data_IF_430415052569
#
_entry.id   IF_430415052569
#
_cell.length_a   1.000
_cell.length_b   1.000
_cell.length_c   1.000
_cell.angle_alpha   90.00
_cell.angle_beta   90.00
_cell.angle_gamma   90.00
#
_symmetry.space_group_name_H-M   'P 1'
#
loop_
_entity.id
_entity.type
_entity.pdbx_description
1 polymer ?
#
# COMPACT_ATOMS: atom_id res chain seq x y z
N UNK A 1 -25.05 11.49 -34.73
CA UNK A 1 -25.78 12.41 -33.60
C UNK A 1 -26.72 11.45 -33.17
N UNK A 2 -26.66 10.67 -32.25
CA UNK A 2 -27.53 9.77 -31.59
C UNK A 2 -28.14 10.39 -30.09
N UNK A 3 -28.77 11.06 -30.16
CA UNK A 3 -29.62 11.45 -28.42
C UNK A 3 -29.80 10.57 -27.66
N UNK A 4 -29.51 10.43 -26.79
CA UNK A 4 -29.24 9.88 -25.35
C UNK A 4 -30.61 10.30 -24.74
N UNK A 5 -31.63 9.49 -25.13
CA UNK A 5 -32.82 9.84 -23.84
C UNK A 5 -32.31 9.66 -22.47
N UNK A 6 -32.43 10.06 -22.02
CA UNK A 6 -32.38 10.23 -20.41
C UNK A 6 -33.50 8.69 -19.66
N UNK A 7 -32.76 7.97 -18.70
CA UNK A 7 -33.45 7.29 -18.10
C UNK A 7 -34.25 7.93 -16.89
N UNK A 8 -35.13 6.75 -16.65
CA UNK A 8 -36.21 7.96 -15.74
C UNK A 8 -35.55 7.59 -14.58
N UNK A 9 -36.01 8.67 -13.45
CA UNK A 9 -35.05 8.96 -11.91
C UNK A 9 -36.05 7.31 -11.27
N UNK A 10 -35.09 7.00 -10.24
CA UNK A 10 -35.23 6.14 -9.15
C UNK A 10 -36.49 6.00 -8.25
N UNK A 11 -37.31 5.16 -8.29
CA UNK A 11 -38.62 5.52 -7.78
C UNK A 11 -38.44 5.48 -6.01
N UNK A 12 -37.52 5.90 -5.33
CA UNK A 12 -37.14 6.50 -4.36
C UNK A 12 -36.20 7.60 -4.11
N UNK A 13 -36.38 8.53 -5.42
CA UNK A 13 -35.92 9.68 -5.06
C UNK A 13 -36.93 10.88 -4.42
N UNK A 14 -36.17 11.41 -3.99
CA UNK A 14 -36.31 12.76 -2.68
C UNK A 14 -37.35 13.54 -3.53
N UNK A 15 -38.76 13.53 -2.93
CA UNK A 15 -39.74 14.43 -3.72
C UNK A 15 -39.71 15.94 -4.39
N UNK A 16 -38.15 16.71 -4.06
CA UNK A 16 -37.29 17.84 -4.54
C UNK A 16 -36.52 17.46 -5.86
N UNK A 17 -36.60 16.18 -6.52
CA UNK A 17 -35.74 16.08 -7.43
C UNK A 17 -36.53 16.27 -8.52
N UNK A 18 -36.32 16.73 -9.96
CA UNK A 18 -36.81 16.64 -10.73
C UNK A 18 -36.47 15.80 -11.71
N UNK A 19 -37.14 15.73 -13.27
CA UNK A 19 -36.50 14.50 -13.91
C UNK A 19 -35.46 15.09 -14.56
N UNK A 20 -35.49 16.80 -14.87
CA UNK A 20 -34.24 16.77 -15.28
C UNK A 20 -33.07 17.30 -14.05
N UNK A 21 -33.13 16.44 -12.91
CA UNK A 21 -32.27 16.83 -11.87
C UNK A 21 -31.52 15.74 -11.86
N UNK A 22 -30.70 15.20 -13.18
CA UNK A 22 -29.68 13.86 -12.69
C UNK A 22 -28.74 14.74 -11.29
N UNK A 23 -28.33 14.07 -10.39
CA UNK A 23 -27.23 14.62 -9.60
C UNK A 23 -26.62 14.57 -9.75
N UNK A 24 -25.10 14.70 -11.03
CA UNK A 24 -24.16 15.18 -11.20
C UNK A 24 -24.40 16.96 -11.35
N UNK A 25 -25.44 17.22 -12.11
CA UNK A 25 -25.45 18.80 -12.47
C UNK A 25 -26.10 19.90 -11.68
N UNK A 26 -27.19 19.25 -11.01
CA UNK A 26 -27.34 20.02 -10.12
C UNK A 26 -26.47 20.51 -9.05
N UNK A 27 -25.70 19.71 -8.76
CA UNK A 27 -24.01 20.09 -7.56
C UNK A 27 -23.31 21.48 -8.54
N UNK A 28 -23.33 21.20 -9.77
CA UNK A 28 -22.24 21.56 -10.58
C UNK A 28 -23.14 23.44 -10.69
N UNK A 29 -24.03 23.29 -10.91
CA UNK A 29 -24.92 24.88 -11.09
C UNK A 29 -24.59 25.36 -9.25
N UNK A 30 -24.89 24.90 -9.16
CA UNK A 30 -24.76 25.60 -7.19
C UNK A 30 -23.24 25.66 -7.19
N UNK A 31 -22.29 25.28 -7.69
CA UNK A 31 -21.18 25.42 -7.92
C UNK A 31 -20.30 26.37 -8.81
N UNK A 32 -20.57 26.41 -9.77
CA UNK A 32 -20.35 27.38 -10.81
C UNK A 32 -20.92 28.75 -10.57
N UNK A 33 -21.96 29.05 -9.54
CA UNK A 33 -22.04 30.25 -9.39
C UNK A 33 -22.05 31.12 -8.17
N UNK A 34 -20.89 30.48 -7.03
CA UNK A 34 -19.74 30.43 -6.31
C UNK A 34 -18.57 30.23 -6.53
N UNK A 35 -18.20 30.95 -7.38
CA UNK A 35 -16.67 31.27 -8.23
C UNK A 35 -15.46 31.00 -6.62
N UNK A 36 -15.76 32.42 -5.92
CA UNK A 36 -15.28 32.87 -4.63
C UNK A 36 -15.36 31.64 -3.30
N UNK A 37 -16.10 30.84 -3.28
CA UNK A 37 -16.00 29.35 -2.60
C UNK A 37 -15.09 28.44 -3.16
N UNK A 38 -15.17 28.37 -4.41
CA UNK A 38 -14.05 27.35 -5.39
C UNK A 38 -12.74 27.77 -5.51
N UNK A 39 -12.40 28.71 -5.91
CA UNK A 39 -11.18 29.84 -6.04
C UNK A 39 -10.90 29.63 -3.93
N UNK A 40 -11.58 29.75 -3.22
CA UNK A 40 -10.38 29.79 -1.69
C UNK A 40 -10.06 28.01 -1.23
N UNK A 41 -11.55 27.38 -1.83
CA UNK A 41 -11.21 26.28 -1.44
C UNK A 41 -10.19 25.36 -2.43
N UNK A 42 -10.07 25.97 -3.26
CA UNK A 42 -9.11 25.29 -4.75
C UNK A 42 -7.45 26.06 -4.30
N UNK A 43 -7.65 27.02 -3.49
CA UNK A 43 -6.02 27.23 -3.17
C UNK A 43 -5.72 26.47 -1.82
N UNK A 44 -6.87 25.45 -1.19
CA UNK A 44 -6.85 24.75 -0.26
C UNK A 44 -6.50 23.47 -0.66
N UNK A 45 -7.09 22.95 -1.78
CA UNK A 45 -6.69 22.11 -2.35
C UNK A 45 -5.74 21.90 -3.37
N UNK A 46 -5.26 22.61 -3.76
CA UNK A 46 -4.02 22.71 -5.03
C UNK A 46 -2.59 21.96 -4.27
N UNK A 47 -2.24 21.75 -3.32
CA UNK A 47 -0.96 21.03 -3.08
C UNK A 47 -1.25 19.64 -2.21
N UNK A 48 -1.36 19.07 -3.25
CA UNK A 48 -2.06 17.58 -3.10
C UNK A 48 -0.65 16.56 -2.83
N UNK A 49 0.29 16.91 -2.60
CA UNK A 49 1.11 16.29 -2.20
C UNK A 49 1.16 16.23 -0.33
N UNK A 50 0.65 16.60 0.02
CA UNK A 50 0.39 17.70 1.79
C UNK A 50 -0.79 17.23 2.03
N UNK A 51 -2.01 17.55 1.57
CA UNK A 51 -3.02 17.05 2.03
C UNK A 51 -3.57 15.93 3.09
N UNK A 52 -2.30 15.08 2.63
CA UNK A 52 -2.05 13.56 3.59
C UNK A 52 -2.31 14.48 5.17
N UNK A 53 -1.37 14.47 5.43
CA UNK A 53 -1.03 15.66 6.73
C UNK A 53 -2.24 16.69 7.39
N UNK A 54 -2.90 16.56 6.84
CA UNK A 54 -4.26 17.27 6.93
C UNK A 54 -5.38 16.06 7.16
N UNK A 55 -5.45 15.51 6.52
CA UNK A 55 -6.63 14.62 6.09
C UNK A 55 -5.95 13.47 7.81
N UNK A 56 -4.86 13.56 7.78
CA UNK A 56 -3.70 12.74 8.98
C UNK A 56 -4.49 13.06 10.09
N UNK A 57 -4.00 14.50 10.12
CA UNK A 57 -4.02 15.51 11.95
C UNK A 57 -5.50 15.79 12.15
N UNK A 58 -6.37 15.72 10.96
CA UNK A 58 -7.27 16.86 11.91
C UNK A 58 -7.09 18.00 11.81
N UNK A 59 -5.90 18.64 11.92
CA UNK A 59 -6.06 20.09 11.81
C UNK A 59 -5.64 20.86 10.75
N UNK A 60 -6.10 22.07 10.30
CA UNK A 60 -6.02 22.99 9.30
C UNK A 60 -4.96 23.25 9.31
N UNK A 61 -3.97 23.07 8.00
CA UNK A 61 -2.38 23.50 8.33
C UNK A 61 -2.28 24.49 7.15
N UNK A 62 -1.84 25.87 7.28
CA UNK A 62 -0.77 26.57 6.47
C UNK A 62 -0.20 26.17 5.31
N UNK A 63 -0.09 26.43 3.66
CA UNK A 63 0.39 26.01 3.24
C UNK A 63 1.95 25.95 3.05
N UNK A 64 2.77 26.79 4.11
CA UNK A 64 3.76 27.14 4.42
C UNK A 64 4.12 25.56 5.18
N UNK A 65 3.28 25.84 6.50
CA UNK A 65 3.10 24.45 7.32
C UNK A 65 3.27 22.98 6.28
N UNK A 66 2.99 23.26 5.47
CA UNK A 66 2.46 21.83 4.46
C UNK A 66 3.45 21.51 3.48
N UNK A 67 4.62 22.37 3.06
CA UNK A 67 5.49 22.42 2.06
C UNK A 67 6.58 22.47 3.32
N UNK A 68 6.55 22.60 4.29
CA UNK A 68 7.72 22.85 4.97
C UNK A 68 8.08 21.07 5.93
N UNK A 69 6.63 20.40 6.10
CA UNK A 69 6.53 19.31 6.35
C UNK A 69 6.61 18.21 5.80
N UNK A 70 6.08 18.34 4.37
CA UNK A 70 6.18 17.86 2.93
C UNK A 70 7.94 17.44 2.66
N UNK A 71 8.78 18.48 2.67
CA UNK A 71 10.36 18.75 2.63
C UNK A 71 11.02 18.01 3.85
N UNK A 72 10.50 18.25 4.98
CA UNK A 72 11.26 17.51 6.06
C UNK A 72 10.53 15.59 6.01
N UNK A 73 9.66 15.21 5.44
CA UNK A 73 9.49 13.92 5.21
C UNK A 73 10.37 13.54 3.71
N UNK A 74 10.06 14.28 3.10
CA UNK A 74 10.91 13.26 2.15
C UNK A 74 12.48 13.77 2.16
N UNK A 75 13.36 14.39 2.96
CA UNK A 75 14.63 14.35 3.39
C UNK A 75 14.89 13.24 4.33
N UNK A 76 13.66 13.42 5.47
CA UNK A 76 14.13 12.02 6.86
C UNK A 76 13.96 10.85 6.05
N UNK A 77 12.64 10.80 4.94
CA UNK A 77 12.78 9.31 3.93
C UNK A 77 13.58 8.81 3.49
N UNK A 78 14.12 9.76 2.27
CA UNK A 78 15.32 8.89 1.79
C UNK A 78 16.52 9.29 3.19
N UNK A 79 17.00 9.91 3.54
CA UNK A 79 17.99 9.35 4.64
C UNK A 79 17.59 8.06 5.63
N UNK A 80 16.13 7.49 5.43
CA UNK A 80 16.26 6.62 6.40
C UNK A 80 16.52 4.78 5.14
N UNK A 81 15.79 5.21 4.35
CA UNK A 81 15.63 4.34 3.39
C UNK A 81 16.79 3.95 2.24
N UNK A 82 18.03 4.49 2.71
CA UNK A 82 19.01 4.74 2.27
C UNK A 82 19.94 3.02 2.35
N UNK A 83 20.82 2.50 1.09
CA UNK A 83 21.55 1.32 1.48
C UNK A 83 21.74 0.88 2.57
N UNK A 84 22.78 1.67 3.41
CA UNK A 84 23.56 1.16 4.19
C UNK A 84 22.15 0.99 5.74
N UNK A 85 21.64 1.67 5.76
CA UNK A 85 20.19 1.41 6.73
C UNK A 85 19.90 0.68 6.30
N UNK A 86 19.07 -0.21 5.18
CA UNK A 86 18.68 -1.78 4.85
C UNK A 86 20.07 -2.30 5.15
N UNK A 87 20.94 -2.55 4.95
CA UNK A 87 21.98 -3.45 4.90
C UNK A 87 22.20 -3.63 6.90
N UNK A 88 22.39 -3.02 7.84
CA UNK A 88 22.19 -2.84 8.68
C UNK A 88 21.10 -3.56 9.71
N UNK A 89 19.95 -2.97 9.40
CA UNK A 89 18.53 -3.53 9.43
C UNK A 89 18.11 -5.02 8.63
N UNK A 90 18.80 -5.62 7.65
CA UNK A 90 18.24 -6.58 6.80
C UNK A 90 18.04 -8.17 8.31
N UNK A 91 19.27 -8.09 9.21
CA UNK A 91 19.28 -9.43 9.82
C UNK A 91 17.73 -9.64 10.55
N UNK A 92 17.07 -8.12 10.81
CA UNK A 92 16.12 -8.23 11.76
C UNK A 92 14.57 -8.28 11.02
N UNK A 93 14.52 -8.05 9.70
CA UNK A 93 13.84 -7.82 8.68
C UNK A 93 13.72 -9.93 8.58
N UNK A 94 14.84 -10.26 8.02
CA UNK A 94 14.51 -11.70 7.88
C UNK A 94 14.24 -12.40 9.09
N UNK A 95 14.74 -11.96 10.47
CA UNK A 95 14.55 -12.78 11.27
C UNK A 95 13.08 -12.76 11.89
N UNK A 96 12.03 -11.35 11.72
CA UNK A 96 10.14 -11.53 11.72
C UNK A 96 9.85 -12.38 10.62
N UNK A 97 10.55 -12.16 9.40
CA UNK A 97 10.15 -13.52 8.55
C UNK A 97 9.89 -14.84 8.77
N UNK A 98 11.38 -15.02 9.23
CA UNK A 98 11.43 -16.64 10.14
C UNK A 98 10.83 -16.61 11.15
N UNK A 99 10.54 -16.41 12.24
CA UNK A 99 9.80 -16.00 13.28
C UNK A 99 8.29 -16.21 12.79
N UNK A 100 8.02 -15.18 11.88
CA UNK A 100 6.68 -15.31 11.33
C UNK A 100 5.86 -17.41 10.70
N UNK A 101 7.09 -17.48 10.08
CA UNK A 101 7.36 -18.97 9.71
C UNK A 101 7.32 -19.85 10.75
N UNK A 102 8.12 -19.70 11.95
CA UNK A 102 7.49 -20.40 13.55
C UNK A 102 6.74 -20.41 13.80
N UNK A 103 5.86 -19.28 13.83
CA UNK A 103 4.65 -19.38 14.79
C UNK A 103 3.66 -20.11 13.72
N UNK A 104 3.61 -19.72 12.83
CA UNK A 104 2.70 -20.94 11.38
C UNK A 104 3.05 -22.24 11.67
N UNK A 105 4.07 -22.47 12.09
CA UNK A 105 4.43 -24.13 12.00
C UNK A 105 3.66 -24.73 13.05
N UNK A 106 3.85 -24.08 14.55
CA UNK A 106 3.34 -24.39 15.39
C UNK A 106 2.13 -24.06 15.69
N UNK A 107 1.23 -23.25 14.68
CA UNK A 107 -0.27 -23.00 14.80
C UNK A 107 -1.42 -24.53 14.38
N UNK A 108 -2.33 -24.32 15.48
CA UNK A 108 -2.30 -25.54 15.17
C UNK A 108 -3.65 -25.78 14.00
N UNK A 109 -3.21 -27.08 13.73
CA UNK A 109 -4.13 -27.96 12.82
C UNK A 109 -5.36 -28.08 12.50
N UNK A 110 -5.74 -28.27 11.51
CA UNK A 110 -7.45 -28.28 11.11
C UNK A 110 -8.13 -29.56 11.95
N UNK A 111 -9.04 -29.41 12.97
CA UNK A 111 -9.68 -30.61 13.23
C UNK A 111 -10.53 -31.33 11.90
N UNK A 112 -9.97 -32.56 11.81
CA UNK A 112 -10.47 -33.53 10.88
C UNK A 112 -9.37 -33.53 9.94
N UNK A 113 -8.32 -32.89 10.14
CA UNK A 113 -7.37 -32.75 8.23
C UNK A 113 -5.83 -32.34 9.31
N UNK A 114 -5.70 -33.14 10.18
CA UNK A 114 -4.23 -33.13 10.83
C UNK A 114 -2.74 -32.25 10.17
N UNK A 115 -2.81 -32.78 8.60
CA UNK A 115 -1.89 -31.79 7.94
C UNK A 115 -1.85 -30.22 7.30
N UNK A 116 -2.94 -29.96 7.63
CA UNK A 116 -3.31 -28.79 6.67
C UNK A 116 -3.72 -27.81 8.33
N UNK A 117 -2.98 -27.04 8.20
CA UNK A 117 -3.52 -25.14 9.00
C UNK A 117 -4.01 -24.60 8.06
N UNK A 118 -4.72 -23.65 8.40
CA UNK A 118 -5.57 -22.08 8.00
C UNK A 118 -4.49 -21.18 8.43
N UNK A 119 -4.69 -19.88 7.78
CA UNK A 119 -5.06 -18.78 7.73
C UNK A 119 -5.93 -17.51 7.03
N UNK A 120 -5.96 -16.62 7.58
CA UNK A 120 -6.17 -15.17 6.86
C UNK A 120 -4.96 -14.51 6.69
N UNK A 121 -4.74 -14.21 5.03
CA UNK A 121 -3.20 -13.77 5.20
C UNK A 121 -3.14 -12.11 5.32
N UNK A 122 -4.85 -11.49 5.09
CA UNK A 122 -4.85 -10.26 5.37
C UNK A 122 -4.63 -10.01 6.77
N UNK A 123 -4.23 -11.25 8.08
CA UNK A 123 -4.22 -10.89 8.95
C UNK A 123 -3.04 -11.52 9.81
N UNK A 124 -2.40 -12.53 9.06
CA UNK A 124 -0.88 -12.78 9.53
C UNK A 124 0.11 -11.59 8.68
N UNK A 125 -0.07 -11.91 7.44
CA UNK A 125 1.03 -10.79 6.41
C UNK A 125 0.89 -9.56 6.89
N UNK A 126 0.11 -8.98 6.78
CA UNK A 126 -0.44 -7.38 6.98
C UNK A 126 0.12 -6.94 8.47
N UNK A 127 0.18 -7.68 9.57
CA UNK A 127 0.62 -7.70 10.76
C UNK A 127 2.13 -7.70 10.36
N UNK A 128 2.88 -8.62 9.81
CA UNK A 128 4.14 -8.41 9.58
C UNK A 128 4.74 -7.50 8.80
N UNK A 129 4.43 -7.16 8.08
CA UNK A 129 4.41 -5.96 7.26
C UNK A 129 5.14 -4.31 8.10
N UNK A 130 3.94 -4.60 9.22
CA UNK A 130 2.85 -3.18 9.97
C UNK A 130 4.68 -3.48 10.65
N UNK A 131 5.46 -5.09 11.13
CA UNK A 131 6.54 -5.02 12.37
C UNK A 131 7.39 -4.03 11.20
N UNK A 132 7.62 -5.17 10.18
CA UNK A 132 8.70 -4.75 9.69
C UNK A 132 8.84 -2.95 9.35
N UNK A 133 7.79 -2.07 9.30
CA UNK A 133 7.74 -0.88 8.59
C UNK A 133 7.98 -0.29 9.85
N UNK A 134 7.50 -0.86 10.77
CA UNK A 134 7.56 -0.12 12.37
C UNK A 134 9.71 -0.03 12.50
N UNK A 135 10.35 -1.54 12.41
CA UNK A 135 12.06 -1.78 12.20
C UNK A 135 12.47 -0.75 11.52
N UNK A 136 12.23 0.23 10.26
CA UNK A 136 12.60 0.55 9.11
C UNK A 136 12.43 1.98 9.26
N UNK A 137 11.08 2.37 9.27
CA UNK A 137 10.48 4.05 9.67
C UNK A 137 10.20 3.86 10.74
N UNK A 138 9.80 3.52 11.37
CA UNK A 138 9.19 3.37 13.27
C UNK A 138 10.18 3.17 14.35
N UNK A 139 9.62 2.92 15.42
CA UNK A 139 10.13 2.55 16.51
C UNK A 139 10.17 1.24 17.09
N UNK A 140 11.59 0.74 17.34
CA UNK A 140 11.88 -0.43 17.85
C UNK A 140 10.92 -1.42 18.71
N UNK A 141 10.28 -0.32 19.72
CA UNK A 141 9.35 -0.37 21.04
C UNK A 141 8.44 -1.02 20.00
N UNK A 142 7.87 -1.16 19.21
CA UNK A 142 6.63 -1.22 18.91
C UNK A 142 6.68 -2.46 17.74
N UNK A 143 7.80 -2.64 17.05
CA UNK A 143 8.23 -3.61 16.36
C UNK A 143 8.59 -5.00 17.65
N UNK A 144 9.17 -4.43 18.04
CA UNK A 144 10.14 -5.60 19.32
C UNK A 144 8.59 -6.27 19.98
N UNK A 145 7.55 -5.32 20.89
CA UNK A 145 6.69 -5.67 21.66
C UNK A 145 5.44 -6.20 21.17
N UNK A 146 4.89 -7.03 20.99
CA UNK A 146 3.55 -7.50 20.13
C UNK A 146 2.30 -6.83 20.62
N UNK A 147 2.13 -6.84 22.08
CA UNK A 147 1.08 -6.15 22.54
C UNK A 147 1.04 -4.59 22.04
N UNK A 148 1.67 -3.99 22.44
CA UNK A 148 2.05 -2.50 21.35
C UNK A 148 1.74 -2.77 20.01
N UNK A 149 2.61 -3.07 19.44
CA UNK A 149 2.29 -3.64 17.98
C UNK A 149 1.14 -3.97 17.22
N UNK A 150 0.21 -4.66 18.26
CA UNK A 150 -1.06 -5.03 17.98
C UNK A 150 -1.84 -3.92 18.34
N UNK A 151 -1.89 -3.23 19.32
CA UNK A 151 -2.60 -2.34 19.21
C UNK A 151 -2.80 -0.90 18.98
N UNK A 152 -1.25 -0.40 17.92
CA UNK A 152 -0.86 0.59 17.25
C UNK A 152 -1.18 0.26 16.07
N UNK A 153 -1.43 -1.72 15.34
CA UNK A 153 -2.13 -1.47 14.48
C UNK A 153 -3.65 -1.22 14.02
N UNK A 154 -3.84 -1.79 15.32
CA UNK A 154 -5.57 -1.98 15.49
C UNK A 154 -5.86 0.02 15.82
N UNK A 155 -5.30 0.81 16.31
CA UNK A 155 -5.51 2.32 15.65
C UNK A 155 -5.15 2.70 14.52
N UNK A 156 -4.41 2.17 13.55
CA UNK A 156 -3.93 2.88 12.46
C UNK A 156 -5.12 2.53 11.72
N UNK A 157 -5.89 0.90 11.71
CA UNK A 157 -7.02 0.74 11.18
C UNK A 157 -8.17 1.15 11.29
N UNK A 158 -8.35 1.77 12.80
CA UNK A 158 -9.57 2.43 12.54
C UNK A 158 -9.46 3.53 11.95
N UNK A 159 -8.05 4.21 12.24
CA UNK A 159 -7.69 5.85 11.73
C UNK A 159 -8.04 5.68 9.94
N UNK A 160 -7.77 4.29 9.15
CA UNK A 160 -7.67 4.20 7.73
C UNK A 160 -9.03 4.25 7.42
N UNK A 161 -10.29 3.01 8.09
CA UNK A 161 -11.37 3.00 8.23
C UNK A 161 -12.59 3.92 8.50
N UNK A 162 -11.72 5.31 8.63
CA UNK A 162 -12.67 6.82 9.25
C UNK A 162 -11.99 7.70 8.12
N UNK A 163 -11.33 7.08 7.14
CA UNK A 163 -11.09 8.15 5.77
C UNK A 163 -12.43 8.74 5.24
N UNK A 164 -12.68 9.43 4.75
CA UNK A 164 -13.74 9.88 4.12
C UNK A 164 -13.30 10.84 3.08
N UNK A 165 -13.85 10.37 1.78
CA UNK A 165 -13.49 11.67 0.57
C UNK A 165 -14.83 12.78 0.86
N UNK A 166 -15.37 12.96 2.06
CA UNK A 166 -16.45 14.23 1.90
C UNK A 166 -15.66 15.30 3.03
N UNK A 167 -14.53 14.84 3.23
CA UNK A 167 -13.22 16.26 3.64
C UNK A 167 -12.71 16.42 2.22
N UNK A 168 -12.47 15.92 1.24
CA UNK A 168 -11.97 17.01 0.32
C UNK A 168 -13.22 17.64 -0.74
N UNK A 169 -14.56 17.43 0.00
CA UNK A 169 -15.50 18.26 -0.67
C UNK A 169 -16.05 19.30 0.38
N UNK A 170 -15.92 18.96 1.77
CA UNK A 170 -16.28 19.92 3.02
C UNK A 170 -15.42 19.72 4.20
N UNK A 171 -13.62 20.33 3.79
CA UNK A 171 -12.89 19.74 5.06
C UNK A 171 -13.16 20.90 6.23
N UNK A 172 -14.31 21.85 6.39
CA UNK A 172 -14.52 23.03 7.39
C UNK A 172 -16.15 21.95 8.09
N UNK A 173 -16.37 20.81 7.77
CA UNK A 173 -17.18 20.17 8.17
C UNK A 173 -17.35 18.92 9.32
N UNK A 174 -17.43 19.20 10.58
CA UNK A 174 -16.80 18.53 11.77
C UNK A 174 -17.93 17.31 11.51
N UNK A 175 -17.69 16.43 10.82
CA UNK A 175 -18.52 15.16 11.31
C UNK A 175 -18.09 14.40 11.72
N UNK A 176 -19.03 13.16 12.86
CA UNK A 176 -18.56 12.62 13.57
C UNK A 176 -17.58 11.37 13.11
N UNK A 177 -17.16 11.26 11.96
CA UNK A 177 -15.98 10.60 11.21
C UNK A 177 -14.72 11.57 11.38
N UNK A 178 -14.71 12.77 11.27
CA UNK A 178 -13.63 13.19 11.74
C UNK A 178 -13.18 13.58 13.29
N UNK A 179 -14.12 13.95 14.54
CA UNK A 179 -13.92 13.55 15.72
C UNK A 179 -13.26 11.95 15.69
N UNK A 180 -13.84 10.96 15.80
CA UNK A 180 -13.28 9.67 15.91
C UNK A 180 -12.28 9.25 15.17
N UNK A 181 -11.43 10.02 13.98
CA UNK A 181 -10.31 9.93 13.12
C UNK A 181 -9.22 11.10 14.29
N UNK A 182 -9.84 11.90 14.63
CA UNK A 182 -8.97 12.54 15.67
C UNK A 182 -8.58 12.02 16.71
N UNK A 183 -9.49 11.36 17.62
CA UNK A 183 -9.19 11.13 18.65
C UNK A 183 -8.04 9.71 18.39
N UNK A 184 -8.23 8.92 17.39
CA UNK A 184 -7.43 7.74 16.75
C UNK A 184 -5.97 8.61 16.53
N UNK A 185 -5.84 9.56 15.64
CA UNK A 185 -4.49 9.75 15.73
C UNK A 185 -4.13 10.55 17.33
N UNK A 186 -5.05 11.11 18.13
CA UNK A 186 -4.56 11.42 19.51
C UNK A 186 -3.95 10.23 20.12
N UNK A 187 -4.32 9.23 19.69
CA UNK A 187 -4.26 7.39 20.60
C UNK A 187 -2.74 7.14 20.22
N UNK A 188 -2.07 7.62 18.98
CA UNK A 188 -1.50 7.00 18.42
C UNK A 188 0.00 8.34 18.76
N UNK A 189 -0.89 9.56 18.71
CA UNK A 189 0.61 10.08 19.00
C UNK A 189 0.38 10.11 20.65
N UNK A 190 -0.73 9.76 21.57
CA UNK A 190 0.15 9.35 22.95
C UNK A 190 1.41 8.58 23.42
N UNK A 191 0.79 6.74 22.38
CA UNK A 191 2.06 6.54 22.32
C UNK A 191 3.26 6.40 22.31
N UNK A 192 2.92 7.43 20.52
CA UNK A 192 4.42 7.87 19.85
C UNK A 192 4.98 8.82 21.17
N UNK A 193 4.69 9.61 21.59
CA UNK A 193 5.24 11.24 22.52
C UNK A 193 5.44 10.15 23.60
N UNK A 194 5.10 9.14 24.07
CA UNK A 194 5.65 8.68 25.61
C UNK A 194 6.94 7.81 24.94
N UNK A 195 7.08 7.15 24.10
CA UNK A 195 8.45 6.72 23.68
C UNK A 195 9.31 7.87 23.18
N UNK A 196 9.08 9.11 22.71
CA UNK A 196 9.77 10.11 22.52
C UNK A 196 10.31 10.53 23.38
N UNK A 197 9.67 10.84 24.75
CA UNK A 197 9.64 11.05 25.75
C UNK A 197 10.42 10.25 26.77
N UNK A 198 10.62 9.01 26.71
CA UNK A 198 10.75 8.40 27.78
C UNK A 198 12.68 8.26 27.08
N UNK A 199 12.72 8.54 25.76
CA UNK A 199 14.15 8.05 25.36
C UNK A 199 14.90 9.31 25.29
N UNK A 200 14.23 10.33 25.28
CA UNK A 200 14.98 11.64 26.00
C UNK A 200 15.30 12.13 27.47
N UNK A 201 14.53 11.43 28.02
CA UNK A 201 15.15 10.89 29.68
C UNK A 201 15.65 10.25 30.29
N UNK A 202 16.00 9.10 29.62
CA UNK A 202 17.13 7.20 29.89
C UNK A 202 18.29 7.87 29.08
N UNK A 203 18.13 8.77 27.88
CA UNK A 203 19.49 8.66 27.18
C UNK A 203 19.87 7.42 26.39
N UNK A 204 19.05 6.62 26.37
CA UNK A 204 19.14 5.28 25.17
C UNK A 204 19.66 5.33 24.27
N UNK A 205 20.65 4.75 23.66
CA UNK A 205 20.69 5.18 22.23
C UNK A 205 19.90 4.07 21.35
N UNK A 206 19.57 4.38 20.50
CA UNK A 206 18.96 3.32 19.46
C UNK A 206 19.48 3.51 18.21
N UNK A 207 19.11 2.36 17.00
CA UNK A 207 19.67 2.53 15.71
C UNK A 207 18.53 2.97 14.91
N UNK A 208 17.53 3.39 15.14
CA UNK A 208 16.16 3.01 14.30
C UNK A 208 15.61 4.97 13.88
N UNK A 209 14.57 4.85 13.12
CA UNK A 209 13.63 6.10 12.43
C UNK A 209 13.71 7.19 13.97
N UNK A 210 13.29 6.66 15.08
CA UNK A 210 12.71 7.59 16.19
C UNK A 210 13.95 8.09 16.89
N UNK A 211 14.66 7.67 16.69
CA UNK A 211 16.20 7.77 17.19
C UNK A 211 17.06 9.56 16.28
N UNK A 212 16.84 8.86 14.89
CA UNK A 212 17.46 9.52 13.97
C UNK A 212 16.72 10.65 14.03
N UNK A 213 15.50 10.84 14.36
CA UNK A 213 14.62 11.95 13.84
C UNK A 213 14.58 13.25 15.41
N UNK A 214 14.90 12.10 16.45
CA UNK A 214 15.04 12.90 18.06
C UNK A 214 16.67 13.63 17.57
N UNK A 215 17.57 12.76 17.13
CA UNK A 215 18.88 13.40 16.85
C UNK A 215 19.22 14.88 16.16
N UNK A 216 17.99 14.76 15.04
CA UNK A 216 17.87 15.27 13.91
C UNK A 216 17.51 16.61 14.81
N UNK A 217 17.00 16.67 15.63
CA UNK A 217 16.27 18.40 16.42
C UNK A 217 14.78 18.41 15.80
N UNK A 218 14.42 17.18 15.76
CA UNK A 218 12.80 17.09 15.07
C UNK A 218 12.10 17.54 16.55
N UNK A 219 10.85 17.97 16.22
CA UNK A 219 9.72 17.93 17.02
C UNK A 219 8.93 16.81 17.53
N UNK A 220 8.31 16.65 18.69
CA UNK A 220 7.46 15.80 18.94
C UNK A 220 6.84 15.37 17.80
N UNK A 221 5.61 16.47 17.40
CA UNK A 221 4.77 16.75 16.71
C UNK A 221 5.57 16.36 15.17
N UNK A 222 6.32 16.58 14.83
CA UNK A 222 6.79 16.48 13.47
C UNK A 222 7.51 14.63 13.22
N UNK A 223 8.00 14.09 14.41
CA UNK A 223 8.19 13.37 14.76
C UNK A 223 6.76 11.79 14.29
N UNK A 224 6.51 12.17 15.58
CA UNK A 224 4.83 11.55 15.07
C UNK A 224 3.97 11.74 14.08
N UNK A 225 4.07 13.29 12.57
CA UNK A 225 4.11 12.91 11.98
C UNK A 225 4.70 12.11 10.74
N UNK A 226 5.67 12.30 11.20
CA UNK A 226 6.08 11.52 10.01
C UNK A 226 5.50 9.75 10.20
N UNK A 227 5.80 9.30 11.33
CA UNK A 227 5.07 8.01 11.97
C UNK A 227 3.97 7.55 11.13
N UNK A 228 2.97 8.15 11.67
CA UNK A 228 1.77 8.28 10.88
C UNK A 228 1.73 8.25 9.12
N UNK A 229 2.46 9.22 8.69
CA UNK A 229 2.35 9.15 7.22
C UNK A 229 3.17 8.25 6.74
N UNK A 230 4.45 7.81 7.05
CA UNK A 230 5.02 6.45 6.89
C UNK A 230 4.43 5.33 6.66
N UNK A 231 3.75 5.01 7.84
CA UNK A 231 2.35 3.83 7.96
C UNK A 231 1.13 3.77 6.77
N UNK A 232 0.85 5.10 6.22
CA UNK A 232 -0.11 4.99 5.45
C UNK A 232 0.33 4.76 3.86
N UNK A 233 1.86 5.29 3.78
CA UNK A 233 2.64 4.81 2.99
C UNK A 233 3.18 3.15 2.71
N UNK A 234 3.91 3.24 3.53
CA UNK A 234 4.24 1.69 3.84
C UNK A 234 3.39 0.23 3.59
N UNK A 235 2.15 1.11 4.80
CA UNK A 235 1.59 -0.55 5.00
C UNK A 235 0.02 -0.79 4.48
N UNK A 236 -0.62 0.18 3.85
CA UNK A 236 -1.91 0.16 3.65
C UNK A 236 -1.79 -0.71 1.62
N UNK A 237 -0.24 -0.49 1.07
CA UNK A 237 -0.09 -1.15 -0.21
C UNK A 237 0.75 -2.42 -0.28
N UNK A 238 2.02 -1.90 0.39
CA UNK A 238 2.76 -3.80 0.77
C UNK A 238 1.36 -4.65 2.11
N UNK A 239 1.32 -4.30 2.23
CA UNK A 239 0.52 -4.69 3.41
C UNK A 239 -0.77 -6.22 2.60
N UNK A 240 -0.93 -5.28 1.96
CA UNK A 240 -2.27 -5.65 0.71
C UNK A 240 -1.41 -6.68 -0.42
N UNK A 241 -0.48 -6.26 -0.83
CA UNK A 241 0.10 -6.82 -1.93
C UNK A 241 0.75 -8.08 -0.87
N UNK A 242 1.76 -8.01 0.00
CA UNK A 242 1.78 -9.30 0.43
C UNK A 242 0.69 -10.14 1.04
N UNK A 243 -0.38 -10.23 1.08
CA UNK A 243 -1.58 -10.61 1.02
C UNK A 243 -2.09 -11.74 0.15
N UNK A 244 -2.11 -10.48 -1.24
CA UNK A 244 -3.14 -10.84 -2.20
C UNK A 244 -2.13 -11.78 -3.03
N UNK A 245 -0.29 -11.75 -3.15
CA UNK A 245 0.26 -12.21 -3.86
C UNK A 245 0.22 -13.97 -3.55
N UNK A 246 0.00 -14.23 -2.46
CA UNK A 246 -0.21 -15.74 -2.25
C UNK A 246 -1.28 -16.25 -2.91
N UNK A 247 -2.39 -16.01 -2.77
CA UNK A 247 -3.90 -15.96 -2.97
C UNK A 247 -3.67 -15.96 -4.75
N UNK A 248 -3.26 -15.06 -5.71
CA UNK A 248 -3.05 -14.94 -7.11
C UNK A 248 -2.12 -16.14 -7.42
N UNK A 249 -0.85 -16.71 -6.62
CA UNK A 249 -0.49 -17.78 -7.02
C UNK A 249 -1.05 -18.83 -6.70
N UNK A 250 -2.15 -18.74 -5.79
CA UNK A 250 -2.79 -20.10 -5.32
C UNK A 250 -3.63 -20.39 -6.58
N UNK A 251 -4.29 -19.98 -7.01
CA UNK A 251 -5.06 -19.89 -8.87
C UNK A 251 -4.09 -19.91 -9.89
N UNK A 252 -2.92 -19.52 -10.03
CA UNK A 252 -2.47 -19.98 -10.90
C UNK A 252 -1.15 -21.13 -11.09
N UNK A 253 -1.42 -22.06 -10.94
CA UNK A 253 -0.12 -23.21 -10.16
C UNK A 253 1.29 -23.37 -10.78
N UNK A 254 0.98 -22.99 -12.66
CA UNK A 254 2.23 -22.85 -13.10
C UNK A 254 3.20 -21.59 -12.72
N UNK A 255 2.45 -20.29 -12.37
CA UNK A 255 3.69 -19.33 -11.68
C UNK A 255 3.91 -19.81 -10.59
N UNK A 256 3.01 -20.14 -9.62
CA UNK A 256 3.49 -20.80 -7.88
C UNK A 256 4.56 -21.35 -8.42
N UNK A 257 4.61 -22.42 -9.33
CA UNK A 257 5.65 -23.55 -9.50
C UNK A 257 7.27 -23.07 -9.71
N UNK A 258 6.84 -22.04 -10.76
CA UNK A 258 7.86 -21.08 -11.11
C UNK A 258 8.47 -20.11 -10.09
N UNK A 259 7.80 -19.53 -9.12
CA UNK A 259 8.43 -18.94 -8.00
C UNK A 259 8.74 -19.89 -7.15
N UNK A 260 8.30 -21.16 -6.92
CA UNK A 260 9.24 -21.91 -5.86
C UNK A 260 10.15 -22.29 -6.36
N UNK A 261 10.42 -22.71 -7.97
CA UNK A 261 11.76 -23.23 -8.59
C UNK A 261 12.69 -22.03 -8.06
N UNK A 262 12.32 -20.65 -8.43
CA UNK A 262 13.01 -19.45 -8.10
C UNK A 262 13.80 -19.72 -7.03
N UNK A 263 12.99 -19.82 -5.56
CA UNK A 263 13.36 -19.89 -4.31
C UNK A 263 14.18 -21.08 -3.92
N UNK A 264 13.57 -21.99 -4.26
CA UNK A 264 14.52 -22.98 -4.00
C UNK A 264 16.06 -22.98 -5.01
N UNK A 265 16.02 -22.28 -6.34
CA UNK A 265 17.29 -22.39 -7.17
C UNK A 265 18.08 -21.22 -6.24
N UNK A 266 17.01 -20.31 -5.57
CA UNK A 266 18.57 -19.16 -4.73
C UNK A 266 19.06 -19.66 -3.51
N UNK A 267 18.11 -20.58 -3.13
CA UNK A 267 19.07 -21.96 -1.78
C UNK A 267 19.60 -22.63 -2.05
N UNK A 268 19.61 -23.21 -2.99
CA UNK A 268 20.89 -24.50 -3.67
C UNK A 268 21.83 -23.34 -4.24
N UNK A 269 22.21 -22.39 -4.86
CA UNK A 269 23.30 -21.66 -4.77
C UNK A 269 23.46 -21.06 -4.46
N UNK A 270 23.27 -20.82 -2.89
CA UNK A 270 23.92 -19.84 -1.52
C UNK A 270 23.99 -20.92 -0.72
N UNK A 271 23.58 -22.26 -0.85
CA UNK A 271 24.08 -23.20 0.52
C UNK A 271 25.41 -23.50 0.57
N UNK A 272 25.92 -23.39 1.82
CA UNK A 272 27.58 -23.51 1.73
C UNK A 272 28.14 -24.74 1.90
N UNK A 273 26.89 -25.69 2.50
CA UNK A 273 27.12 -27.33 3.34
C UNK A 273 25.35 -27.69 3.00
N UNK A 274 25.94 -29.59 3.24
CA UNK A 274 24.47 -29.97 2.73
C UNK A 274 23.54 -30.27 3.96
N UNK A 275 24.25 -29.96 5.29
CA UNK A 275 23.72 -30.08 6.40
C UNK A 275 22.89 -28.19 6.92
N UNK A 276 23.18 -27.71 5.91
CA UNK A 276 23.00 -26.30 6.13
C UNK A 276 21.57 -26.01 6.28
N UNK A 277 20.58 -25.54 7.17
CA UNK A 277 19.40 -25.62 7.21
C UNK A 277 18.94 -24.64 5.64
N UNK A 278 17.74 -24.32 5.92
CA UNK A 278 16.98 -23.59 5.00
C UNK A 278 16.62 -21.50 5.38
N UNK A 279 16.46 -22.10 6.48
CA UNK A 279 16.31 -21.26 7.36
C UNK A 279 17.33 -20.37 7.33
N UNK A 280 18.76 -21.07 7.79
CA UNK A 280 20.03 -20.35 8.26
C UNK A 280 20.52 -19.58 6.36
N UNK A 281 20.49 -20.20 5.37
CA UNK A 281 20.84 -19.83 4.31
C UNK A 281 19.97 -18.08 3.99
N UNK A 282 18.40 -18.58 4.31
CA UNK A 282 17.88 -17.47 4.01
C UNK A 282 18.40 -15.81 4.46
N UNK A 283 18.71 -16.61 6.09
CA UNK A 283 19.43 -15.41 6.89
C UNK A 283 21.06 -14.91 6.35
N UNK A 284 21.38 -15.61 5.97
CA UNK A 284 22.82 -15.27 5.22
C UNK A 284 22.63 -14.72 3.98
N UNK A 285 21.78 -14.57 3.40
CA UNK A 285 22.17 -14.20 2.22
C UNK A 285 22.14 -12.45 2.21
N UNK A 286 22.95 -11.71 1.56
CA UNK A 286 23.10 -10.34 1.41
C UNK A 286 22.16 -9.26 0.89
N UNK A 287 22.03 -7.84 0.80
CA UNK A 287 21.18 -7.20 0.08
C UNK A 287 20.95 -7.14 -1.15
N UNK A 288 21.81 -7.15 -1.67
CA UNK A 288 22.24 -7.46 -2.81
C UNK A 288 21.87 -8.53 -3.61
N UNK A 289 21.86 -9.91 -3.18
CA UNK A 289 20.90 -11.09 -3.24
C UNK A 289 19.53 -11.35 -3.02
N UNK A 290 18.87 -10.54 -2.57
CA UNK A 290 17.55 -10.20 -2.03
C UNK A 290 17.00 -9.24 -3.15
N UNK A 291 17.83 -8.37 -3.54
CA UNK A 291 17.26 -7.26 -4.78
C UNK A 291 17.60 -7.63 -5.72
N UNK A 292 17.95 -8.74 -6.74
CA UNK A 292 18.86 -9.25 -7.45
C UNK A 292 18.26 -10.37 -8.26
N UNK A 293 18.50 -11.98 -7.23
CA UNK A 293 17.77 -12.80 -7.28
C UNK A 293 16.85 -13.28 -7.74
N UNK A 294 15.56 -12.81 -7.29
CA UNK A 294 14.00 -12.86 -7.36
C UNK A 294 13.31 -12.28 -8.60
N UNK A 295 13.66 -11.97 -9.82
CA UNK A 295 13.09 -10.93 -10.42
C UNK A 295 11.65 -11.78 -11.16
N UNK A 296 11.46 -12.92 -11.37
CA UNK A 296 10.36 -13.46 -11.53
C UNK A 296 9.08 -13.08 -10.07
N UNK A 297 9.62 -13.25 -9.26
CA UNK A 297 9.11 -13.21 -7.86
C UNK A 297 8.35 -11.70 -7.93
N UNK A 298 9.30 -10.37 -8.10
CA UNK A 298 9.83 -9.38 -7.93
C UNK A 298 8.60 -8.69 -8.87
N UNK A 299 9.53 -8.96 -10.21
CA UNK A 299 9.36 -8.10 -11.63
C UNK A 299 8.23 -8.65 -12.05
N UNK A 300 7.50 -9.46 -11.85
CA UNK A 300 6.73 -10.12 -12.56
C UNK A 300 5.28 -10.30 -11.53
N UNK A 301 5.39 -11.41 -10.96
CA UNK A 301 4.42 -12.00 -10.41
C UNK A 301 3.87 -10.29 -9.03
N UNK A 302 4.53 -10.30 -8.39
CA UNK A 302 4.24 -8.62 -7.24
C UNK A 302 3.89 -7.50 -8.39
N UNK A 303 4.70 -7.47 -9.87
CA UNK A 303 4.07 -6.03 -10.82
C UNK A 303 2.74 -6.52 -11.18
N UNK A 304 2.67 -7.70 -11.59
CA UNK A 304 0.75 -8.19 -11.85
C UNK A 304 -0.41 -7.64 -10.83
N UNK A 305 0.50 -8.38 -9.75
CA UNK A 305 -0.46 -7.93 -7.94
C UNK A 305 -0.46 -6.78 -8.00
N UNK A 306 -0.09 -5.80 -7.62
CA UNK A 306 0.23 -4.58 -8.39
C UNK A 306 -0.91 -3.79 -9.10
N UNK A 307 -1.31 -4.45 -10.28
CA UNK A 307 -1.97 -4.18 -11.08
C UNK A 307 -3.61 -4.27 -10.89
N UNK A 308 -3.49 -5.13 -10.39
CA UNK A 308 -4.63 -5.87 -9.91
C UNK A 308 -4.77 -5.62 -8.63
N UNK A 309 -4.25 -4.89 -7.93
CA UNK A 309 -4.58 -4.20 -6.48
C UNK A 309 -4.84 -2.92 -6.24
N UNK A 310 -4.08 -2.35 -6.69
CA UNK A 310 -3.45 -0.90 -6.89
C UNK A 310 -5.03 -0.21 -7.80
N UNK A 311 -5.59 1.19 -6.67
CA UNK A 311 -6.30 1.98 -6.30
C UNK A 311 -6.09 3.45 -6.33
N UNK A 312 -7.10 4.16 -7.76
CA UNK A 312 -6.87 5.62 -7.06
C UNK A 312 -6.63 6.16 -8.78
N UNK A 313 -6.82 7.60 -8.20
CA UNK A 313 -6.16 8.41 -9.74
C UNK A 313 -5.54 9.22 -9.26
N UNK A 314 -4.47 9.40 -9.47
CA UNK A 314 -3.24 10.41 -9.96
C UNK A 314 -4.13 11.46 -10.29
N UNK A 315 -4.31 12.85 -9.73
CA UNK A 315 -4.67 14.09 -9.99
C UNK A 315 -3.44 15.49 -9.74
N UNK A 316 -3.56 16.17 -10.58
CA UNK A 316 -2.67 17.49 -10.41
C UNK A 316 -3.60 18.68 -11.23
N UNK A 317 -3.38 19.63 -10.29
CA UNK A 317 -4.10 21.25 -10.57
C UNK A 317 -3.17 21.76 -10.98
N UNK A 318 -3.32 22.45 -12.47
CA UNK A 318 -2.48 23.33 -13.20
C UNK A 318 -2.39 24.52 -12.06
N UNK A 319 -1.45 24.84 -11.44
CA UNK A 319 -1.21 25.78 -10.63
C UNK A 319 -0.20 27.25 -10.87
N UNK A 320 -0.15 27.32 -12.54
CA UNK A 320 0.58 28.06 -13.16
C UNK A 320 -0.46 29.06 -13.71
N UNK A 321 0.02 30.08 -14.10
CA UNK A 321 0.11 31.85 -14.37
C UNK A 321 -1.14 31.62 -15.78
N UNK A 322 -0.24 30.33 -16.39
CA UNK A 322 -0.91 30.16 -17.53
C UNK A 322 -1.34 28.87 -18.15
N UNK A 323 -2.42 28.69 -19.10
CA UNK A 323 -2.81 27.35 -19.61
C UNK A 323 -1.60 26.41 -20.16
N UNK A 324 -1.79 25.11 -20.03
CA UNK A 324 -0.84 24.30 -20.28
C UNK A 324 -1.58 23.03 -21.26
N UNK A 325 -0.08 23.29 -22.41
CA UNK A 325 -0.48 22.96 -23.77
C UNK A 325 -0.71 21.38 -23.63
N UNK A 326 -1.08 20.50 -24.49
CA UNK A 326 -1.33 18.95 -24.55
C UNK A 326 -0.36 18.34 -25.10
N UNK A 327 -0.53 18.94 -26.50
CA UNK A 327 0.25 18.78 -27.54
C UNK A 327 1.06 20.10 -28.36
N UNK A 328 2.20 20.14 -28.01
CA UNK A 328 3.15 21.22 -28.62
C UNK A 328 3.38 21.03 -30.07
N UNK A 329 2.96 20.74 -31.01
CA UNK A 329 2.94 19.92 -32.35
C UNK A 329 1.68 20.02 -33.20
N UNK A 330 0.47 20.56 -32.37
CA UNK A 330 -0.40 20.88 -33.56
C UNK A 330 -1.17 21.95 -33.46
N UNK A 331 -1.68 23.07 -34.90
CA UNK A 331 -2.47 24.14 -34.48
C UNK A 331 -3.82 24.37 -33.67
N UNK A 332 -4.47 23.39 -33.03
CA UNK A 332 -5.07 23.71 -32.01
C UNK A 332 -5.23 22.28 -30.84
N UNK A 333 -4.01 23.51 -30.42
CA UNK A 333 -3.57 22.55 -29.09
C UNK A 333 -4.63 22.80 -27.99
N UNK A 334 -5.20 21.36 -27.35
CA UNK A 334 -5.93 21.38 -26.30
C UNK A 334 -5.05 21.61 -25.26
N UNK A 335 -5.63 22.26 -24.40
CA UNK A 335 -5.02 22.92 -22.76
C UNK A 335 -5.48 22.49 -21.60
N UNK A 336 -4.69 22.27 -20.91
CA UNK A 336 -5.14 22.30 -19.09
C UNK A 336 -5.81 23.39 -19.02
N UNK A 337 -6.61 24.33 -18.48
CA UNK A 337 -7.00 25.61 -18.16
C UNK A 337 -6.10 26.04 -16.67
N UNK A 338 -5.68 27.27 -16.62
CA UNK A 338 -5.34 27.52 -15.23
C UNK A 338 -6.43 27.41 -14.21
N UNK A 339 -6.09 26.21 -12.80
CA UNK A 339 -7.14 25.83 -12.13
C UNK A 339 -7.89 24.68 -11.99
N UNK A 340 -7.67 24.06 -13.23
CA UNK A 340 -8.23 22.86 -14.10
C UNK A 340 -7.39 21.52 -13.22
N UNK A 341 -8.23 21.08 -13.35
CA UNK A 341 -7.62 19.27 -12.75
C UNK A 341 -7.04 17.58 -14.04
N UNK A 342 -5.69 17.74 -14.37
CA UNK A 342 -5.63 16.35 -15.04
C UNK A 342 -5.16 15.40 -14.34
N UNK A 343 -6.78 14.15 -14.72
CA UNK A 343 -6.48 13.36 -14.16
C UNK A 343 -5.88 11.84 -14.68
N UNK A 344 -5.20 11.12 -13.88
CA UNK A 344 -4.74 9.56 -14.55
C UNK A 344 -5.79 8.81 -13.77
N UNK A 345 -6.67 8.03 -14.37
CA UNK A 345 -7.57 6.85 -14.24
C UNK A 345 -6.55 5.13 -14.08
N UNK A 346 -6.18 4.71 -13.29
CA UNK A 346 -5.42 3.70 -13.12
C UNK A 346 -6.24 2.55 -14.27
N UNK A 347 -7.09 3.07 -13.59
CA UNK A 347 -8.18 1.47 -13.75
C UNK A 347 -8.34 1.02 -15.06
N UNK A 348 -8.81 2.58 -16.02
CA UNK A 348 -8.85 2.59 -16.93
C UNK A 348 -7.97 2.04 -17.71
N UNK A 349 -6.66 1.95 -17.73
CA UNK A 349 -5.05 1.86 -18.08
C UNK A 349 -4.82 0.13 -17.74
N UNK A 350 -5.04 0.20 -16.60
CA UNK A 350 -4.63 -0.92 -16.18
C UNK A 350 -5.45 -2.34 -16.44
N UNK A 351 -6.48 -1.94 -16.71
CA UNK A 351 -8.00 -2.63 -17.23
C UNK A 351 -7.98 -2.58 -19.02
N UNK A 352 -7.38 -1.75 -19.95
CA UNK A 352 -7.49 -1.55 -20.90
C UNK A 352 -7.18 -2.84 -21.60
N UNK A 353 -7.99 -3.91 -22.26
CA UNK A 353 -7.93 -4.82 -23.20
C UNK A 353 -6.94 -4.45 -24.16
N UNK A 354 -7.13 -2.94 -24.96
CA UNK A 354 -6.21 -3.26 -26.30
C UNK A 354 -4.52 -2.59 -25.64
N UNK A 355 -4.46 -2.73 -24.36
CA UNK A 355 -3.45 -2.43 -23.49
C UNK A 355 -3.00 -4.47 -23.21
N UNK A 356 -3.79 -4.36 -22.40
CA UNK A 356 -3.48 -5.74 -21.54
C UNK A 356 -4.03 -7.19 -22.28
N UNK A 357 -3.88 -8.28 -21.91
CA UNK A 357 -4.88 -9.43 -22.92
C UNK A 357 -5.42 -9.73 -21.78
N UNK A 358 -6.61 -10.09 -21.99
CA UNK A 358 -7.53 -10.75 -20.57
C UNK A 358 -7.24 -10.23 -19.18
N UNK A 359 -7.60 -8.93 -19.43
CA UNK A 359 -6.99 -7.75 -18.33
C UNK A 359 -7.53 -7.91 -17.10
N UNK A 360 -8.47 -8.72 -16.96
CA UNK A 360 -8.78 -8.84 -15.15
C UNK A 360 -8.26 -10.68 -14.50
N UNK A 361 -7.46 -10.95 -15.18
CA UNK A 361 -6.95 -12.36 -15.38
C UNK A 361 -5.67 -11.98 -14.52
N UNK A 362 -5.23 -12.23 -13.44
CA UNK A 362 -3.65 -12.69 -13.05
C UNK A 362 -2.68 -13.48 -13.86
N UNK A 363 -1.84 -12.83 -14.50
CA UNK A 363 -0.85 -13.31 -15.50
C UNK A 363 0.12 -12.26 -15.27
N UNK A 364 1.33 -13.30 -14.89
CA UNK A 364 3.25 -12.39 -14.91
C UNK A 364 3.45 -12.47 -15.93
N UNK A 365 3.01 -13.61 -17.31
CA UNK A 365 3.27 -13.20 -18.80
C UNK A 365 3.38 -12.44 -19.20
N UNK A 366 2.05 -11.17 -18.84
CA UNK A 366 2.48 -9.96 -19.99
C UNK A 366 3.58 -8.86 -19.92
N UNK A 367 4.48 -9.60 -18.62
CA UNK A 367 5.88 -9.08 -18.69
C UNK A 367 6.94 -9.34 -19.34
N UNK A 368 6.54 -10.90 -19.99
CA UNK A 368 8.00 -11.39 -20.81
C UNK A 368 8.46 -10.50 -22.10
N UNK A 369 9.48 -10.41 -22.36
CA UNK A 369 10.18 -10.04 -23.08
C UNK A 369 9.46 -9.61 -25.00
N UNK A 370 8.66 -10.77 -25.27
CA UNK A 370 7.71 -11.11 -26.09
C UNK A 370 6.34 -11.02 -25.76
N UNK A 371 6.07 -10.75 -24.86
CA UNK A 371 4.42 -10.36 -24.73
C UNK A 371 4.83 -8.54 -24.41
N UNK A 372 5.88 -7.40 -23.33
CA UNK A 372 6.02 -6.32 -22.81
C UNK A 372 4.46 -5.95 -22.68
N UNK A 373 3.39 -5.74 -22.53
CA UNK A 373 2.40 -5.12 -22.77
C UNK A 373 2.61 -3.74 -21.73
N UNK A 374 3.30 -3.88 -20.83
CA UNK A 374 3.28 -2.64 -19.65
C UNK A 374 4.17 -1.55 -20.27
N UNK A 375 5.12 -2.41 -21.98
CA UNK A 375 5.67 -0.90 -22.72
C UNK A 375 4.80 -0.43 -23.72
N UNK A 376 3.50 -1.06 -24.42
CA UNK A 376 2.97 -1.02 -25.56
C UNK A 376 2.53 0.81 -25.47
N UNK A 377 2.51 1.08 -24.46
CA UNK A 377 2.04 3.20 -24.30
C UNK A 377 2.83 3.77 -22.97
N UNK A 378 3.01 4.89 -23.50
CA UNK A 378 3.73 5.50 -22.23
C UNK A 378 3.06 5.29 -20.73
N UNK A 379 3.11 5.06 -19.70
CA UNK A 379 2.72 4.49 -17.98
C UNK A 379 1.22 3.87 -18.15
N UNK A 380 1.33 2.56 -19.14
CA UNK A 380 0.68 1.47 -19.13
C UNK A 380 0.71 0.70 -17.84
N UNK A 381 2.16 0.79 -17.62
CA UNK A 381 2.13 0.18 -15.82
C UNK A 381 2.21 1.45 -14.69
N UNK A 382 1.94 1.71 -13.82
CA UNK A 382 1.47 2.92 -12.70
C UNK A 382 1.58 2.33 -11.43
N UNK A 383 2.71 1.39 -11.38
CA UNK A 383 2.37 0.94 -9.84
C UNK A 383 3.47 1.56 -8.70
N UNK A 384 4.34 2.32 -9.16
CA UNK A 384 5.64 2.73 -8.54
C UNK A 384 5.75 3.97 -8.59
N UNK A 385 4.65 5.14 -9.15
CA UNK A 385 4.72 6.12 -9.82
C UNK A 385 5.37 6.86 -10.77
N UNK A 386 5.36 8.15 -10.76
CA UNK A 386 6.17 8.47 -12.46
C UNK A 386 6.47 9.63 -11.79
N UNK A 387 7.50 10.10 -13.32
CA UNK A 387 8.20 11.61 -12.79
C UNK A 387 8.85 12.19 -11.68
N UNK A 388 7.99 13.45 -11.39
CA UNK A 388 8.50 14.12 -9.71
C UNK A 388 8.06 13.47 -8.65
N UNK A 389 6.96 12.54 -8.74
CA UNK A 389 6.46 11.75 -7.81
C UNK A 389 6.64 10.15 -7.44
N UNK A 390 7.97 9.69 -8.16
CA UNK A 390 8.10 8.09 -7.41
C UNK A 390 8.20 7.80 -6.50
N UNK A 391 7.72 6.64 -6.10
CA UNK A 391 7.80 6.08 -5.20
C UNK A 391 9.12 5.73 -4.26
N UNK A 392 8.52 6.59 -3.38
CA UNK A 392 10.32 6.63 -2.31
C UNK A 392 10.37 5.42 -1.77
N UNK A 393 9.28 4.24 -1.38
CA UNK A 393 9.30 3.02 -0.66
C UNK A 393 9.39 1.67 -1.66
N UNK A 394 10.07 2.34 -2.49
CA UNK A 394 9.85 0.99 -3.83
C UNK A 394 10.42 -0.03 -3.38
N UNK A 395 12.33 0.47 -3.27
CA UNK A 395 13.08 -0.53 -3.21
C UNK A 395 12.72 -1.16 -1.77
N UNK A 396 11.86 -0.52 -0.61
CA UNK A 396 11.97 -0.86 0.57
C UNK A 396 10.52 -1.94 0.61
N UNK A 397 9.56 -1.62 0.20
CA UNK A 397 8.27 -2.65 -0.26
C UNK A 397 8.88 -4.00 -1.32
N UNK A 398 9.58 -3.66 -2.32
CA UNK A 398 10.33 -4.63 -2.70
C UNK A 398 11.20 -5.65 -2.00
N UNK A 399 11.46 -5.45 -1.19
CA UNK A 399 12.38 -6.09 -0.25
C UNK A 399 11.70 -6.89 0.67
N UNK A 400 10.63 -6.02 1.48
CA UNK A 400 9.61 -6.69 2.78
C UNK A 400 9.06 -7.64 1.98
N UNK A 401 8.24 -7.74 0.69
CA UNK A 401 7.60 -8.39 0.15
C UNK A 401 8.46 -9.69 -0.38
N UNK A 402 9.63 -9.93 -1.09
CA UNK A 402 10.29 -10.82 -1.31
C UNK A 402 10.69 -11.52 0.20
N UNK A 403 11.43 -11.02 1.30
CA UNK A 403 11.81 -11.44 2.39
C UNK A 403 10.24 -12.29 2.53
N UNK A 404 9.29 -11.96 3.23
CA UNK A 404 7.87 -12.33 3.63
C UNK A 404 7.91 -13.74 2.36
N UNK A 405 7.67 -13.54 1.41
CA UNK A 405 6.95 -14.80 0.43
C UNK A 405 8.57 -15.73 -0.19
N UNK A 406 9.95 -15.39 -0.16
CA UNK A 406 10.77 -16.28 -0.06
C UNK A 406 10.72 -16.86 1.30
N UNK A 407 10.65 -16.41 2.24
CA UNK A 407 10.49 -17.35 3.46
C UNK A 407 9.17 -18.75 3.68
N UNK A 408 8.40 -18.06 3.03
CA UNK A 408 6.86 -18.75 3.15
C UNK A 408 7.05 -19.90 2.20
N UNK A 409 7.59 -19.61 1.02
CA UNK A 409 7.45 -20.29 0.09
C UNK A 409 8.54 -21.52 0.29
N UNK A 410 9.68 -21.21 0.74
CA UNK A 410 10.30 -22.05 1.10
C UNK A 410 10.09 -23.19 2.33
N UNK A 411 9.35 -22.24 3.17
CA UNK A 411 8.45 -23.06 4.13
C UNK A 411 7.45 -23.96 4.11
N UNK A 412 6.79 -24.03 3.55
CA UNK A 412 5.42 -23.99 3.14
C UNK A 412 4.76 -24.59 1.83
N UNK A 413 3.94 -25.78 1.67
CA UNK A 413 2.96 -25.57 0.22
C UNK A 413 1.71 -25.00 0.50
N UNK A 414 0.99 -24.61 0.01
CA UNK A 414 0.06 -23.57 0.13
C UNK A 414 -0.73 -23.73 -0.95
N UNK A 415 -2.07 -23.60 -0.29
CA UNK A 415 -3.68 -23.79 -1.35
C UNK A 415 -4.83 -22.73 -1.03
N UNK A 416 -5.25 -21.96 -1.88
CA UNK A 416 -6.61 -21.11 -1.57
C UNK A 416 -7.60 -22.34 -0.43
N UNK A 417 -8.80 -21.44 0.41
CA UNK A 417 -9.17 -22.21 0.97
C UNK A 417 -10.92 -21.42 1.35
N UNK A 418 -12.02 -22.35 1.26
CA UNK A 418 -13.26 -21.56 0.96
C UNK A 418 -13.66 -20.96 2.37
N UNK A 419 -12.73 -21.76 3.35
CA UNK A 419 -13.53 -21.43 4.99
C UNK A 419 -12.56 -21.69 5.88
N UNK A 420 -12.35 -21.72 7.25
CA UNK A 420 -11.95 -22.07 8.17
C UNK A 420 -11.30 -23.36 8.46
N UNK A 421 -12.20 -24.32 7.82
CA UNK A 421 -12.20 -25.83 8.05
C UNK A 421 -11.32 -26.14 7.11
N UNK A 422 -10.29 -25.25 6.15
CA UNK A 422 -9.26 -25.70 5.03
C UNK A 422 -9.82 -26.68 3.97
N UNK A 423 -11.50 -26.12 3.76
CA UNK A 423 -11.75 -26.77 2.42
C UNK A 423 -11.18 -26.27 1.18
N UNK A 424 -10.89 -26.95 0.06
CA UNK A 424 -10.04 -26.60 -0.50
C UNK A 424 -10.90 -26.09 -2.24
N UNK A 425 -10.39 -25.16 -2.52
CA UNK A 425 -11.02 -24.11 -3.46
C UNK A 425 -9.83 -23.71 -4.49
N UNK A 426 -10.61 -23.90 -5.69
CA UNK A 426 -9.92 -23.02 -7.13
C UNK A 426 -10.94 -21.58 -7.47
N UNK A 427 -11.67 -21.41 -6.94
CA UNK A 427 -11.92 -20.29 -6.89
C UNK A 427 -11.84 -18.75 -5.93
N UNK A 428 -11.03 -17.97 -7.26
CA UNK A 428 -10.25 -17.18 -6.41
C UNK A 428 -11.33 -16.21 -5.94
N UNK A 429 -10.83 -15.45 -4.71
CA UNK A 429 -11.84 -14.20 -4.36
C UNK A 429 -11.59 -13.36 -5.38
N UNK A 430 -12.68 -12.44 -5.28
CA UNK A 430 -13.10 -11.33 -6.03
C UNK A 430 -12.37 -10.50 -5.88
N UNK A 431 -11.63 -9.66 -7.07
CA UNK A 431 -10.69 -8.48 -6.81
C UNK A 431 -11.09 -7.49 -6.02
N UNK A 432 -10.41 -6.78 -5.07
CA UNK A 432 -10.51 -5.17 -4.47
C UNK A 432 -11.90 -4.63 -5.01
N UNK A 433 -12.45 -4.21 -4.25
CA UNK A 433 -13.74 -3.80 -4.57
C UNK A 433 -13.47 -1.82 -5.12
N UNK A 434 -13.61 -2.05 -6.31
CA UNK A 434 -13.33 -0.89 -7.32
C UNK A 434 -14.16 0.12 -6.93
N UNK A 435 -15.14 0.06 -6.02
CA UNK A 435 -15.93 1.53 -5.90
C UNK A 435 -15.29 1.89 -4.54
N UNK A 436 -14.16 1.96 -4.10
CA UNK A 436 -13.48 2.22 -2.61
C UNK A 436 -12.30 3.54 -3.50
N UNK A 437 -12.55 4.11 -2.32
CA UNK A 437 -11.73 5.37 -2.47
C UNK A 437 -9.89 4.93 -2.48
N UNK A 438 -9.65 3.91 -1.73
CA UNK A 438 -8.18 3.45 -1.77
C UNK A 438 -7.98 2.13 -1.59
N UNK A 439 -7.37 1.19 -1.84
CA UNK A 439 -7.08 0.00 -1.36
C UNK A 439 -7.25 -0.35 -0.28
N UNK A 440 -8.30 -1.53 -0.03
CA UNK A 440 -8.77 -2.15 1.09
C UNK A 440 -8.53 -3.62 1.46
N UNK A 441 -8.50 -4.39 2.36
CA UNK A 441 -8.65 -5.43 2.55
C UNK A 441 -10.13 -5.83 1.89
N UNK A 442 -10.11 -7.26 1.62
CA UNK A 442 -11.55 -7.91 1.47
C UNK A 442 -12.43 -7.69 2.42
N UNK A 443 -13.93 -7.52 1.96
CA UNK A 443 -15.06 -7.48 3.06
C UNK A 443 -14.93 -8.80 3.82
N UNK A 444 -15.10 -9.68 3.05
CA UNK A 444 -15.29 -11.08 3.36
C UNK A 444 -13.71 -12.23 3.69
N UNK A 445 -14.00 -12.68 4.96
CA UNK A 445 -12.35 -12.82 5.27
C UNK A 445 -12.05 -13.97 4.36
N UNK A 446 -10.69 -13.90 3.54
CA UNK A 446 -10.21 -14.30 3.00
C UNK A 446 -9.18 -15.84 3.39
N UNK A 447 -9.04 -17.11 3.52
CA UNK A 447 -8.71 -18.18 4.19
C UNK A 447 -7.90 -18.91 2.81
N UNK A 448 -6.45 -19.59 3.30
CA UNK A 448 -5.17 -20.12 2.38
C UNK A 448 -5.21 -21.24 3.53
N UNK A 449 -5.01 -22.27 2.94
CA UNK A 449 -4.59 -23.55 3.66
C UNK A 449 -2.80 -23.72 3.68
N UNK A 450 -2.47 -24.33 4.26
CA UNK A 450 -1.01 -24.64 4.35
C UNK A 450 -0.21 -25.54 5.21
N UNK A 451 0.75 -26.24 4.66
CA UNK A 451 1.53 -27.48 5.34
C UNK A 451 2.57 -27.02 5.06
N UNK A 452 3.51 -27.60 5.76
CA UNK A 452 5.27 -27.75 6.37
C UNK A 452 5.51 -28.67 4.60
N UNK A 453 6.93 -28.53 4.19
CA UNK A 453 7.47 -28.57 3.56
C UNK A 453 8.37 -29.81 3.64
N UNK A 454 8.37 -30.79 3.23
CA UNK A 454 9.71 -31.54 3.46
C UNK A 454 10.70 -31.60 3.94
N UNK A 455 11.64 -31.38 4.86
CA UNK A 455 13.27 -30.97 4.89
C UNK A 455 13.18 -29.56 5.28
N UNK A 456 12.42 -28.64 5.26
CA UNK A 456 12.44 -27.36 5.22
C UNK A 456 12.75 -26.92 6.97
N UNK A 457 12.81 -28.12 7.98
CA UNK A 457 13.48 -27.68 9.40
C UNK A 457 14.19 -28.44 9.79
#
# INVERSE_FOLDING_TARGET
MLALEHPPLPANAPALWKADDWPVIGALRFYTQRADMVLEATDFFSHSGSNTAELLTGLPLTKGDVERFGGFFIKSMTALLRHDNFVRNLHLLTRDARVMCEELLVADVVPGNPEWRVMNPFNVLYRLVYQMTMRTVGAEEVADNRALGDYTLAVFQDLEKRNSTAKVYLPWLPSPAHYLRMWDGFRLYRVFSRIIKERQSKGTAYHDSFQYLIDSGASVKDITGFEINSLFGGQINTGINAAWLPIFLSVTPQWKARVVAEVDGVISRHRTSPDQKVADVLEALSLDIWQTEFPLLVDMCLRESIRLTIRGSPMRKNVTDADVALDSHSEAAEVIPVGAYATYLLDLVHFNSDIYSDPLRFDPGRYEPDRAEDKKVPHAFLGWGSGRHPCLGTRFAKLEITLIMAHFFAFFEFELAADANATPTAKAPPLPNRNLHAVSRPEQPVYMRYKPRPGAF
#
